data_IF_983639224942
#
_entry.id   IF_983639224942
#
_cell.length_a   1.000
_cell.length_b   1.000
_cell.length_c   1.000
_cell.angle_alpha   90.00
_cell.angle_beta   90.00
_cell.angle_gamma   90.00
#
_symmetry.space_group_name_H-M   'P 1'
#
loop_
_entity.id
_entity.type
_entity.pdbx_description
1 polymer ?
#
# COMPACT_ATOMS: atom_id res chain seq x y z
N UNK A 1 -13.92 -14.56 -8.08
CA UNK A 1 -14.09 -13.29 -7.62
C UNK A 1 -12.90 -12.65 -6.64
N UNK A 2 -12.45 -11.51 -6.45
CA UNK A 2 -11.44 -11.37 -5.51
C UNK A 2 -11.52 -10.68 -4.76
N UNK A 3 -11.14 -11.24 -3.67
CA UNK A 3 -11.75 -9.95 -2.50
C UNK A 3 -11.08 -9.23 -1.69
N UNK A 4 -10.53 -8.43 -1.01
CA UNK A 4 -9.87 -7.01 -0.78
C UNK A 4 -9.02 -7.64 0.97
N UNK A 5 -8.20 -7.52 1.06
CA UNK A 5 -7.38 -7.90 1.94
C UNK A 5 -7.06 -6.58 2.71
N UNK A 6 -7.44 -5.99 3.66
CA UNK A 6 -6.85 -4.77 4.66
C UNK A 6 -5.28 -5.31 4.78
N UNK A 7 -4.49 -4.41 5.00
CA UNK A 7 -3.30 -4.12 5.22
C UNK A 7 -2.76 -2.96 5.86
N UNK A 8 -2.84 -2.70 7.28
CA UNK A 8 -2.43 -1.55 8.27
C UNK A 8 -1.13 -1.05 8.15
N UNK A 9 -0.60 -0.13 7.84
CA UNK A 9 0.53 0.00 7.98
C UNK A 9 0.82 1.35 9.66
N UNK A 10 1.48 1.04 10.69
CA UNK A 10 1.95 1.78 11.65
C UNK A 10 2.90 2.68 10.85
N UNK A 11 2.93 3.55 9.94
CA UNK A 11 4.23 4.47 9.67
C UNK A 11 3.33 5.49 8.77
N UNK A 12 3.46 6.56 9.10
CA UNK A 12 3.71 7.72 7.99
C UNK A 12 3.28 7.50 6.51
N UNK A 13 4.45 6.74 6.23
CA UNK A 13 4.78 6.46 4.72
C UNK A 13 5.00 5.11 5.09
N UNK A 14 3.87 3.93 4.36
CA UNK A 14 4.69 2.80 3.76
C UNK A 14 6.04 2.58 3.94
N UNK A 15 6.99 1.33 4.34
CA UNK A 15 8.20 1.11 3.64
C UNK A 15 8.19 0.52 2.37
N UNK A 16 9.78 0.10 1.91
CA UNK A 16 9.68 -0.75 0.63
C UNK A 16 9.28 -1.58 0.70
N UNK A 17 9.49 -2.31 2.63
CA UNK A 17 9.40 -3.80 2.68
C UNK A 17 7.83 -4.15 2.63
N UNK A 18 7.14 -3.40 3.03
CA UNK A 18 5.72 -3.43 3.11
C UNK A 18 4.95 -3.32 2.01
N UNK A 19 5.33 -2.48 1.07
CA UNK A 19 5.06 -2.44 -0.23
C UNK A 19 5.47 -4.00 -0.96
N UNK A 20 6.29 -4.52 -0.84
CA UNK A 20 7.05 -5.80 -1.29
C UNK A 20 6.08 -7.01 -0.83
N UNK A 21 5.73 -6.68 0.59
CA UNK A 21 4.90 -7.90 1.28
C UNK A 21 3.28 -8.00 0.53
N UNK A 22 2.96 -6.73 0.10
CA UNK A 22 1.46 -6.68 -0.27
C UNK A 22 1.31 -7.10 -1.43
N UNK A 23 2.35 -6.80 -2.64
CA UNK A 23 3.06 -7.25 -3.82
C UNK A 23 2.96 -8.83 -3.40
N UNK A 24 3.32 -9.22 -3.08
CA UNK A 24 3.61 -10.91 -2.58
C UNK A 24 2.11 -11.23 -2.29
N UNK A 25 1.29 -10.67 -0.84
CA UNK A 25 0.17 -10.97 -1.26
C UNK A 25 -0.56 -11.18 -2.15
N UNK A 26 -0.80 -10.28 -2.82
CA UNK A 26 -1.81 -10.37 -4.04
C UNK A 26 -1.44 -11.26 -5.04
N UNK A 27 -0.16 -11.36 -5.42
CA UNK A 27 -0.19 -12.39 -6.00
C UNK A 27 -0.31 -13.73 -5.91
N UNK A 28 0.20 -13.84 -4.45
CA UNK A 28 0.14 -15.57 -3.91
C UNK A 28 -1.31 -15.82 -3.44
N UNK A 29 -2.20 -15.01 -3.04
CA UNK A 29 -3.74 -15.16 -2.65
C UNK A 29 -4.60 -14.36 -3.79
N UNK A 30 -4.15 -14.10 -4.83
CA UNK A 30 -4.86 -13.56 -6.19
C UNK A 30 -6.47 -12.36 -5.41
N UNK A 31 -5.59 -11.88 -4.77
CA UNK A 31 -6.22 -10.47 -3.67
C UNK A 31 -6.19 -9.39 -4.18
N UNK A 32 -7.03 -8.09 -3.72
CA UNK A 32 -6.36 -6.98 -4.13
C UNK A 32 -6.13 -7.03 -2.50
N UNK A 33 -5.43 -5.49 -2.17
CA UNK A 33 -4.62 -5.34 -0.79
C UNK A 33 -4.55 -3.88 -0.78
N UNK A 34 -5.68 -3.77 0.56
CA UNK A 34 -5.99 -2.35 0.69
C UNK A 34 -4.51 -1.85 1.85
N UNK A 35 -3.66 -1.04 1.17
CA UNK A 35 -2.79 -0.95 2.10
C UNK A 35 -3.26 0.74 2.67
N UNK A 36 -3.24 0.86 3.65
CA UNK A 36 -3.57 2.23 4.75
C UNK A 36 -2.45 2.41 5.81
N UNK A 37 -2.91 3.92 5.63
CA UNK A 37 -1.61 4.31 6.54
C UNK A 37 -1.93 5.82 6.84
N UNK A 38 -2.40 5.86 8.31
CA UNK A 38 -2.32 7.64 8.59
C UNK A 38 -1.38 8.53 8.57
N UNK A 39 -1.31 9.74 7.91
CA UNK A 39 -0.37 10.83 8.02
C UNK A 39 -0.72 12.03 8.95
N UNK A 40 -0.08 12.54 10.05
CA UNK A 40 -0.59 13.19 11.45
C UNK A 40 -0.87 14.69 10.92
N UNK A 41 -0.70 15.00 9.65
CA UNK A 41 -1.41 16.32 9.77
C UNK A 41 -2.64 16.28 7.91
N UNK A 42 -2.49 15.31 7.80
CA UNK A 42 -2.88 15.11 6.03
C UNK A 42 -4.29 13.84 6.68
N UNK A 43 -4.44 12.87 7.36
CA UNK A 43 -5.26 12.05 7.89
C UNK A 43 -4.83 10.52 6.79
N UNK A 44 -5.98 9.94 6.83
CA UNK A 44 -5.74 8.60 6.40
C UNK A 44 -5.60 8.33 4.68
N UNK A 45 -4.60 7.78 4.72
CA UNK A 45 -4.65 7.66 2.62
C UNK A 45 -4.71 5.50 2.57
N UNK A 46 -4.74 5.45 1.67
CA UNK A 46 -5.01 4.25 1.13
C UNK A 46 -4.93 4.00 -0.64
N UNK A 47 -4.35 2.42 -0.39
CA UNK A 47 -3.52 2.54 -1.93
C UNK A 47 -3.66 1.10 -1.90
N UNK A 48 -4.59 1.04 -3.38
CA UNK A 48 -5.20 -0.66 -3.65
C UNK A 48 -4.12 -1.06 -4.41
N UNK A 49 -3.67 -2.38 -4.19
CA UNK A 49 -2.74 -3.22 -4.88
C UNK A 49 -3.17 -4.11 -5.77
N UNK A 50 -2.94 -4.40 -6.83
CA UNK A 50 -3.65 -5.41 -7.43
C UNK A 50 -2.37 -6.23 -7.94
N UNK A 51 -2.73 -7.89 -8.40
CA UNK A 51 -2.05 -8.12 -9.75
C UNK A 51 -1.65 -7.73 -10.75
N UNK A 52 -0.16 -7.61 -10.86
CA UNK A 52 0.35 -7.65 -12.65
C UNK A 52 0.85 -5.89 -11.67
N UNK A 53 0.61 -5.41 -10.95
CA UNK A 53 1.63 -3.82 -10.23
C UNK A 53 2.83 -3.92 -10.22
N UNK A 54 3.72 -3.27 -10.27
CA UNK A 54 5.04 -3.00 -10.01
C UNK A 54 5.15 -2.63 -9.03
N UNK A 55 6.35 -2.65 -8.12
CA UNK A 55 7.13 -2.08 -7.16
C UNK A 55 7.26 -0.59 -7.09
N UNK A 56 7.49 -0.38 -8.35
CA UNK A 56 7.35 1.05 -9.10
C UNK A 56 6.58 1.87 -8.98
N UNK A 57 5.52 1.07 -9.53
CA UNK A 57 3.88 1.98 -9.77
C UNK A 57 3.20 2.03 -8.46
N UNK A 58 3.75 0.98 -7.24
CA UNK A 58 3.28 1.06 -6.11
C UNK A 58 3.41 2.60 -5.44
N UNK A 59 4.75 2.19 -5.78
CA UNK A 59 5.94 3.82 -5.02
C UNK A 59 5.22 5.08 -5.52
N UNK A 60 5.22 4.97 -6.76
CA UNK A 60 4.48 6.78 -7.64
C UNK A 60 3.45 6.92 -6.99
N UNK A 61 2.79 5.76 -6.27
CA UNK A 61 0.96 6.58 -5.94
C UNK A 61 0.88 6.48 -4.95
N UNK A 62 2.08 6.51 -3.51
CA UNK A 62 2.10 6.99 -2.49
C UNK A 62 2.79 8.55 -2.67
N UNK A 63 1.42 9.37 -2.17
CA UNK A 63 1.94 10.79 -2.35
C UNK A 63 3.31 10.51 -0.97
N UNK A 64 4.31 11.58 -1.93
CA UNK A 64 5.63 12.07 -1.18
C UNK A 64 5.24 12.98 -0.34
N UNK A 65 4.86 13.08 1.10
CA UNK A 65 4.86 13.57 2.30
C UNK A 65 5.81 14.32 3.01
N UNK A 66 6.21 15.25 2.35
CA UNK A 66 7.84 16.06 3.02
C UNK A 66 7.43 16.75 4.65
N UNK A 67 7.79 16.22 5.58
CA UNK A 67 7.40 17.16 6.97
C UNK A 67 8.69 18.13 6.62
N UNK A 68 7.62 19.19 7.31
CA UNK A 68 8.11 20.24 7.06
C UNK A 68 8.53 21.06 8.62
#
# INVERSE_FOLDING_TARGET
MKYVKEYLCDKETPSDEEIRECLEIVNKEDCIVKLTWFVRYNGWHNLLIKNGMTFEECKDKIPKIYGV
#
